data_IF_953729433162
#
_entry.id   IF_953729433162
#
_cell.length_a   1.000
_cell.length_b   1.000
_cell.length_c   1.000
_cell.angle_alpha   90.00
_cell.angle_beta   90.00
_cell.angle_gamma   90.00
#
_symmetry.space_group_name_H-M   'P 1'
#
loop_
_entity.id
_entity.type
_entity.pdbx_description
1 polymer ?
#
# COMPACT_ATOMS: atom_id res chain seq x y z
N UNK A 1 4.13 20.86 19.30
CA UNK A 1 3.93 21.19 17.92
C UNK A 1 4.53 22.70 17.67
N UNK A 2 3.58 24.11 17.86
CA UNK A 2 4.44 25.11 18.03
C UNK A 2 5.16 25.17 18.35
N UNK A 3 5.86 25.36 19.79
CA UNK A 3 7.12 25.40 20.17
C UNK A 3 8.44 24.52 19.63
N UNK A 4 8.17 23.61 18.82
CA UNK A 4 8.86 22.99 18.04
C UNK A 4 9.26 24.00 16.55
N UNK A 5 8.21 24.42 16.45
CA UNK A 5 8.20 25.33 15.09
C UNK A 5 8.84 26.39 14.89
N UNK A 6 8.79 26.92 15.94
CA UNK A 6 8.72 28.65 16.81
C UNK A 6 10.71 28.17 16.92
N UNK A 7 11.09 27.41 17.72
CA UNK A 7 12.24 26.93 17.81
C UNK A 7 13.52 26.95 16.41
N UNK A 8 12.34 26.43 15.38
CA UNK A 8 13.29 25.82 14.12
C UNK A 8 12.84 27.26 12.99
N UNK A 9 12.31 28.99 13.65
CA UNK A 9 12.37 29.45 13.24
C UNK A 9 11.27 30.43 12.45
N UNK A 10 10.24 29.42 12.80
CA UNK A 10 9.10 29.63 12.02
C UNK A 10 7.90 31.01 12.21
N UNK A 11 7.49 31.76 12.11
CA UNK A 11 6.16 32.61 12.07
C UNK A 11 5.07 31.64 12.07
N UNK A 12 4.55 31.32 13.48
CA UNK A 12 3.14 30.76 13.27
C UNK A 12 1.63 31.28 13.58
N UNK A 13 2.11 32.50 13.92
CA UNK A 13 0.94 33.35 14.35
C UNK A 13 -0.08 32.92 13.54
N UNK A 14 -1.43 32.66 14.18
CA UNK A 14 -2.85 32.66 13.39
C UNK A 14 -2.93 31.06 12.84
N UNK A 15 -2.01 30.51 12.69
CA UNK A 15 -1.79 29.25 11.59
C UNK A 15 -2.97 27.85 12.26
N UNK A 16 -3.56 27.26 12.09
CA UNK A 16 -4.10 26.13 12.39
C UNK A 16 -3.72 24.81 12.30
N UNK A 17 -3.61 23.90 13.47
CA UNK A 17 -2.90 22.87 14.04
C UNK A 17 -3.33 21.77 12.55
N UNK A 18 -4.28 21.75 11.83
CA UNK A 18 -4.40 21.37 11.25
C UNK A 18 -5.66 21.28 9.97
N UNK A 19 -5.82 21.54 8.52
CA UNK A 19 -6.32 21.66 7.80
C UNK A 19 -7.86 20.71 8.23
N UNK A 20 -8.87 21.56 7.69
CA UNK A 20 -10.40 20.75 7.95
C UNK A 20 -10.32 19.76 7.04
N UNK A 21 -11.16 18.51 7.64
CA UNK A 21 -11.21 17.22 7.46
C UNK A 21 -11.95 17.69 5.86
N UNK A 22 -11.57 16.57 5.23
CA UNK A 22 -12.10 17.16 3.29
C UNK A 22 -11.56 18.20 2.68
N UNK A 23 -10.67 19.12 2.91
CA UNK A 23 -10.24 20.25 2.48
C UNK A 23 -8.77 19.67 2.35
N UNK A 24 -8.27 19.86 0.97
CA UNK A 24 -6.99 19.39 0.51
C UNK A 24 -6.44 20.55 1.38
N UNK A 25 -4.89 20.11 1.72
CA UNK A 25 -3.92 21.08 2.40
C UNK A 25 -2.88 21.93 0.94
N UNK A 26 -3.18 23.03 1.08
CA UNK A 26 -2.64 23.95 -0.22
C UNK A 26 -1.14 23.92 -0.40
N UNK A 27 -0.43 23.10 1.13
CA UNK A 27 1.01 23.17 0.66
C UNK A 27 1.21 21.71 0.46
N UNK A 28 1.44 21.18 -0.73
CA UNK A 28 2.32 20.10 -1.52
C UNK A 28 3.46 19.52 -0.26
N UNK A 29 3.13 18.10 -0.22
CA UNK A 29 4.47 17.45 0.25
C UNK A 29 5.68 17.32 -0.75
N UNK A 30 6.93 18.79 -0.47
CA UNK A 30 7.35 18.81 -1.22
C UNK A 30 8.67 17.98 -0.55
N UNK A 31 10.30 18.13 -1.43
CA UNK A 31 11.76 18.35 -0.54
C UNK A 31 12.25 18.98 -1.29
N UNK A 32 13.56 19.50 -1.39
CA UNK A 32 13.42 20.75 -0.16
C UNK A 32 12.10 21.68 0.09
N UNK A 33 11.45 21.87 1.20
CA UNK A 33 10.65 22.41 1.39
C UNK A 33 10.82 23.98 0.99
N UNK A 34 9.64 24.57 0.54
CA UNK A 34 9.86 26.26 0.07
C UNK A 34 9.38 26.90 1.59
N UNK A 35 10.44 27.65 1.82
CA UNK A 35 10.69 27.50 3.63
C UNK A 35 9.46 29.26 3.21
N UNK A 36 8.88 29.67 2.06
CA UNK A 36 7.58 30.74 2.17
C UNK A 36 6.31 30.31 2.35
N UNK A 37 6.36 28.62 2.41
CA UNK A 37 4.61 28.12 2.12
C UNK A 37 4.14 27.89 3.34
N UNK A 38 3.14 28.44 4.04
CA UNK A 38 2.19 28.58 5.39
C UNK A 38 1.34 28.30 5.18
N UNK A 39 0.43 26.57 5.31
CA UNK A 39 -0.54 26.00 5.38
C UNK A 39 -1.37 25.96 6.73
N UNK A 40 -0.66 25.00 7.26
CA UNK A 40 -0.85 24.44 8.85
C UNK A 40 0.34 23.97 9.44
N UNK A 41 -0.15 23.74 10.34
CA UNK A 41 1.64 23.56 11.37
C UNK A 41 2.59 22.00 11.36
N UNK A 42 1.04 21.25 11.03
CA UNK A 42 1.19 19.87 10.80
C UNK A 42 1.70 19.82 9.26
N UNK A 43 1.75 20.32 8.80
CA UNK A 43 2.34 20.15 7.28
C UNK A 43 3.52 20.71 7.19
N UNK A 44 3.82 21.81 7.92
CA UNK A 44 5.09 22.73 7.94
C UNK A 44 5.85 21.41 8.32
N UNK A 45 5.60 20.86 9.74
CA UNK A 45 6.56 20.47 10.40
C UNK A 45 6.40 19.35 9.25
N UNK A 46 5.87 18.52 8.97
CA UNK A 46 6.15 17.04 8.04
C UNK A 46 6.88 17.66 6.99
N UNK A 47 7.13 18.46 6.47
CA UNK A 47 7.77 19.19 5.29
C UNK A 47 9.62 19.19 5.78
N UNK A 48 10.00 19.26 7.05
CA UNK A 48 10.48 19.70 7.70
C UNK A 48 12.04 18.47 7.35
N UNK A 49 13.07 18.99 7.18
CA UNK A 49 14.19 18.17 6.77
C UNK A 49 14.33 16.63 7.56
N UNK A 50 14.53 17.09 9.02
CA UNK A 50 14.65 15.95 9.96
C UNK A 50 13.78 15.09 9.86
N UNK A 51 12.03 15.28 9.22
CA UNK A 51 10.96 14.09 9.03
C UNK A 51 11.19 13.88 8.28
N UNK A 52 11.38 14.35 7.17
CA UNK A 52 11.68 13.46 5.70
C UNK A 52 12.76 12.63 6.12
N UNK A 53 14.11 12.87 6.36
CA UNK A 53 15.26 12.11 6.09
C UNK A 53 15.25 10.73 7.83
N UNK A 54 13.89 11.40 8.55
CA UNK A 54 13.68 10.75 9.65
C UNK A 54 13.52 8.70 9.52
N UNK A 55 14.53 8.05 9.76
CA UNK A 55 14.30 7.16 9.26
C UNK A 55 13.22 5.69 10.28
N UNK A 56 12.21 5.23 9.99
CA UNK A 56 11.73 3.92 11.25
C UNK A 56 13.01 3.46 11.68
N UNK A 57 12.33 3.64 12.87
CA UNK A 57 13.06 2.46 13.92
C UNK A 57 13.10 0.92 13.48
N UNK A 58 12.51 0.29 12.82
CA UNK A 58 12.28 -0.99 11.83
C UNK A 58 13.46 -1.02 10.90
N UNK A 59 13.26 0.56 10.15
CA UNK A 59 14.11 0.15 8.87
C UNK A 59 15.45 0.45 9.40
N UNK A 60 16.07 1.22 10.92
CA UNK A 60 17.42 1.40 11.31
C UNK A 60 17.67 -0.01 12.38
N UNK A 61 16.55 -0.65 12.55
CA UNK A 61 17.39 -2.18 13.00
C UNK A 61 17.64 -3.53 12.09
N UNK A 62 16.88 -3.06 10.91
CA UNK A 62 17.10 -4.19 9.83
C UNK A 62 18.31 -3.73 9.28
N UNK A 63 18.86 -2.38 9.18
CA UNK A 63 19.83 -1.86 8.21
C UNK A 63 21.35 -2.73 9.62
N UNK A 64 21.07 -1.99 10.52
CA UNK A 64 21.53 -2.34 11.84
C UNK A 64 22.39 -3.85 11.92
N UNK A 65 21.78 -4.81 11.18
CA UNK A 65 21.60 -6.19 11.29
C UNK A 65 22.39 -6.65 9.93
N UNK A 66 22.52 -5.76 8.79
CA UNK A 66 23.21 -5.99 7.60
C UNK A 66 21.99 -6.47 6.81
N UNK A 67 21.00 -6.13 6.67
CA UNK A 67 19.74 -6.11 5.84
C UNK A 67 19.48 -5.51 5.43
N UNK A 68 18.63 -5.35 4.13
CA UNK A 68 18.01 -4.37 3.63
C UNK A 68 16.35 -4.09 3.60
N UNK A 69 16.23 -3.22 3.98
CA UNK A 69 14.60 -2.69 4.58
C UNK A 69 14.32 -2.04 2.86
N UNK A 70 12.63 -2.78 2.27
CA UNK A 70 12.39 -2.07 1.21
C UNK A 70 10.95 -2.00 1.78
N UNK A 71 10.69 -1.19 1.68
CA UNK A 71 8.64 -0.80 1.83
C UNK A 71 8.29 -0.75 0.52
N UNK A 72 6.60 -1.44 0.72
CA UNK A 72 5.73 -1.72 -0.39
C UNK A 72 4.72 0.13 -0.20
N UNK A 73 4.74 0.41 -1.68
CA UNK A 73 4.01 1.78 -1.94
C UNK A 73 2.59 1.49 -0.84
N UNK A 74 2.15 2.40 -0.17
CA UNK A 74 0.99 2.97 0.72
C UNK A 74 -0.03 2.31 -0.66
N UNK A 75 -1.02 1.69 0.13
CA UNK A 75 -2.36 1.62 -0.35
C UNK A 75 -2.39 0.64 -1.44
N UNK A 76 -1.72 -0.11 -1.88
CA UNK A 76 -1.08 -1.12 -2.77
C UNK A 76 -0.78 -2.65 -2.05
N UNK A 77 -2.22 -3.08 -1.39
CA UNK A 77 -2.29 -4.29 -0.81
C UNK A 77 -2.28 -5.46 -1.37
N UNK A 78 -1.97 -5.49 -3.11
CA UNK A 78 -2.30 -6.23 -3.90
C UNK A 78 -0.84 -6.77 -4.44
N UNK A 79 -0.36 -6.22 -4.24
CA UNK A 79 1.30 -6.46 -4.28
C UNK A 79 2.04 -6.76 -2.89
N UNK A 80 1.55 -7.04 -1.96
CA UNK A 80 1.80 -7.89 -0.85
C UNK A 80 0.96 -9.42 -0.70
N UNK A 81 1.96 -10.20 -0.70
CA UNK A 81 1.27 -11.87 -0.45
C UNK A 81 0.85 -11.96 0.61
N UNK A 82 0.88 -11.42 1.93
CA UNK A 82 0.36 -11.72 2.97
C UNK A 82 -0.83 -11.62 3.08
N UNK A 83 -1.58 -10.57 2.55
CA UNK A 83 -2.75 -10.09 2.60
C UNK A 83 -3.16 -11.27 2.11
N UNK A 84 -3.30 -11.74 1.54
CA UNK A 84 -4.04 -12.49 0.29
C UNK A 84 -4.34 -14.12 1.31
N UNK A 85 -2.63 -14.71 2.01
CA UNK A 85 -2.71 -15.42 3.16
C UNK A 85 -4.26 -14.88 4.24
N UNK A 86 -3.74 -13.96 4.74
CA UNK A 86 -4.74 -13.70 5.97
C UNK A 86 -6.28 -13.97 5.40
N UNK A 87 -6.69 -13.60 4.25
CA UNK A 87 -8.01 -13.20 3.65
C UNK A 87 -7.96 -15.12 3.51
N UNK A 88 -7.47 -15.56 2.88
CA UNK A 88 -7.66 -17.33 2.76
C UNK A 88 -7.74 -17.83 4.01
N UNK A 89 -7.11 -17.59 5.24
CA UNK A 89 -7.12 -18.19 6.65
C UNK A 89 -8.75 -17.51 7.04
N UNK A 90 -8.65 -15.72 7.36
CA UNK A 90 -9.66 -15.51 7.71
C UNK A 90 -11.23 -15.62 6.94
N UNK A 91 -11.26 -16.25 6.09
CA UNK A 91 -12.22 -17.05 5.70
C UNK A 91 -12.44 -18.44 5.91
N UNK A 92 -11.55 -18.95 6.12
CA UNK A 92 -11.80 -20.48 7.03
C UNK A 92 -12.23 -20.24 8.41
N UNK A 93 -11.49 -19.70 9.33
CA UNK A 93 -12.00 -19.66 10.20
C UNK A 93 -13.91 -18.66 10.43
N UNK A 94 -13.79 -18.10 10.22
CA UNK A 94 -15.47 -17.66 9.60
C UNK A 94 -16.40 -18.59 9.61
N UNK A 95 -16.24 -19.83 8.69
CA UNK A 95 -17.16 -21.24 8.34
C UNK A 95 -16.97 -21.86 9.69
N UNK A 96 -16.13 -21.73 10.19
CA UNK A 96 -15.93 -22.65 11.81
C UNK A 96 -16.98 -22.46 13.01
N UNK A 97 -17.87 -22.90 13.26
CA UNK A 97 -18.36 -22.41 15.13
C UNK A 97 -17.64 -22.42 16.08
N UNK A 98 -17.45 -21.66 17.01
CA UNK A 98 -16.38 -21.40 17.74
C UNK A 98 -17.21 -21.35 19.02
N UNK A 99 -16.72 -22.40 19.97
CA UNK A 99 -17.69 -22.54 21.33
C UNK A 99 -17.02 -21.39 22.49
N UNK A 100 -15.85 -21.63 22.34
CA UNK A 100 -15.18 -20.89 23.97
C UNK A 100 -13.90 -20.08 23.67
N UNK A 101 -13.49 -19.22 24.09
CA UNK A 101 -11.86 -18.57 23.59
C UNK A 101 -10.82 -20.11 23.36
N UNK A 102 -11.14 -20.42 24.14
CA UNK A 102 -9.74 -21.66 23.86
C UNK A 102 -9.69 -22.52 22.56
N UNK A 103 -11.24 -22.76 22.04
CA UNK A 103 -11.49 -23.07 20.84
C UNK A 103 -11.69 -22.04 19.99
N UNK A 104 -12.09 -20.45 20.09
CA UNK A 104 -11.05 -19.81 18.74
C UNK A 104 -9.94 -19.64 19.04
N UNK A 105 -9.00 -19.97 19.89
CA UNK A 105 -7.33 -19.29 19.38
C UNK A 105 -6.88 -21.13 18.61
N UNK A 106 -7.08 -22.27 19.21
CA UNK A 106 -7.07 -23.39 18.21
C UNK A 106 -7.21 -23.41 16.79
N UNK A 107 -8.94 -22.67 16.44
CA UNK A 107 -9.34 -22.57 15.11
C UNK A 107 -8.92 -21.67 13.99
N UNK A 108 -7.99 -20.58 14.96
CA UNK A 108 -7.27 -19.70 14.24
C UNK A 108 -5.86 -20.16 13.96
N UNK A 109 -5.08 -20.83 14.98
CA UNK A 109 -3.77 -22.24 14.20
C UNK A 109 -4.14 -22.88 13.38
N UNK A 110 -5.48 -23.51 13.45
CA UNK A 110 -5.71 -24.25 12.15
C UNK A 110 -6.08 -23.96 11.19
N UNK A 111 -6.62 -22.79 11.19
CA UNK A 111 -6.88 -22.08 9.70
C UNK A 111 -5.79 -21.53 9.27
N UNK A 112 -4.66 -20.82 10.05
CA UNK A 112 -3.29 -21.03 9.60
C UNK A 112 -2.70 -22.21 8.67
N UNK A 113 -2.24 -22.91 9.33
CA UNK A 113 -2.01 -24.11 9.05
C UNK A 113 -2.38 -24.56 7.78
N UNK A 114 -3.68 -24.31 7.55
CA UNK A 114 -4.30 -24.85 6.43
C UNK A 114 -3.69 -24.81 4.93
N UNK A 115 -3.20 -23.30 5.16
CA UNK A 115 -2.69 -22.89 4.07
C UNK A 115 -1.56 -23.50 3.48
N UNK A 116 -1.60 -24.32 2.23
CA UNK A 116 -0.52 -25.27 1.77
C UNK A 116 0.57 -24.37 0.76
N UNK A 117 1.87 -24.47 0.90
CA UNK A 117 2.69 -24.15 0.17
C UNK A 117 2.36 -23.72 -0.93
N UNK A 118 1.59 -24.40 -1.91
CA UNK A 118 1.52 -24.52 -3.78
C UNK A 118 0.90 -23.35 -3.42
N UNK A 119 -0.47 -23.00 -2.61
CA UNK A 119 -1.34 -21.60 -2.44
C UNK A 119 -0.44 -20.63 -1.95
N UNK A 120 0.33 -20.00 -1.20
CA UNK A 120 1.47 -19.42 -1.11
C UNK A 120 2.05 -19.37 -2.29
N UNK A 121 2.26 -19.92 -3.16
CA UNK A 121 3.46 -19.72 -4.38
C UNK A 121 1.98 -18.86 -5.11
N UNK A 122 1.26 -19.51 -5.25
CA UNK A 122 0.20 -18.75 -5.84
C UNK A 122 -0.32 -17.48 -5.46
N UNK A 123 -0.13 -17.00 -4.59
CA UNK A 123 -0.43 -15.47 -3.59
C UNK A 123 0.82 -14.72 -4.15
N UNK A 124 2.28 -15.45 -4.21
CA UNK A 124 2.95 -14.57 -4.32
C UNK A 124 3.12 -14.54 -5.89
N UNK A 125 3.15 -15.45 -6.74
CA UNK A 125 2.94 -15.57 -8.27
C UNK A 125 1.73 -14.39 -8.77
N UNK A 126 0.78 -14.06 -8.10
CA UNK A 126 -0.05 -12.98 -8.20
C UNK A 126 -0.02 -11.94 -7.71
N UNK A 127 0.94 -11.37 -6.59
CA UNK A 127 1.71 -10.48 -6.55
C UNK A 127 2.62 -9.82 -7.62
N UNK A 128 3.83 -11.32 -8.29
CA UNK A 128 4.49 -10.60 -9.44
C UNK A 128 3.79 -10.23 -10.11
N UNK A 129 2.56 -10.82 -10.69
CA UNK A 129 1.58 -10.26 -12.01
C UNK A 129 1.37 -8.94 -11.42
N UNK A 130 1.11 -8.18 -10.63
CA UNK A 130 0.52 -6.92 -10.56
C UNK A 130 1.88 -6.02 -10.25
N UNK A 131 2.61 -6.57 -10.10
CA UNK A 131 4.44 -5.80 -9.99
C UNK A 131 4.23 -5.19 -11.63
N UNK A 132 4.53 -6.19 -12.18
CA UNK A 132 4.54 -6.41 -13.79
C UNK A 132 3.27 -5.38 -14.39
N UNK A 133 2.50 -5.51 -14.35
CA UNK A 133 1.42 -4.82 -14.68
C UNK A 133 1.54 -3.43 -14.51
N UNK A 134 2.00 -2.91 -13.50
CA UNK A 134 2.48 -1.77 -13.12
C UNK A 134 3.84 -1.36 -13.70
N UNK A 135 4.91 -1.89 -13.32
CA UNK A 135 6.24 -1.71 -14.11
C UNK A 135 5.37 -1.30 -15.98
N UNK A 136 4.60 -2.12 -16.55
CA UNK A 136 4.07 -1.96 -18.07
C UNK A 136 3.57 -0.46 -18.12
N UNK A 137 2.97 -0.17 -17.15
CA UNK A 137 2.27 1.51 -17.03
C UNK A 137 0.91 1.61 -16.96
N UNK A 138 0.24 -0.02 -16.67
CA UNK A 138 -1.22 0.00 -16.90
C UNK A 138 -1.93 0.97 -15.75
N UNK A 139 -3.19 1.34 -15.64
CA UNK A 139 -4.11 1.50 -15.02
C UNK A 139 -4.35 0.81 -13.57
N UNK A 140 -4.69 0.87 -12.76
CA UNK A 140 -5.49 -0.08 -11.73
C UNK A 140 -6.64 -0.77 -12.20
N UNK A 141 -7.56 -0.43 -12.88
CA UNK A 141 -8.58 -1.19 -13.60
C UNK A 141 -7.72 -2.24 -14.83
N UNK A 142 -7.41 -1.56 -15.68
CA UNK A 142 -6.49 -2.61 -16.53
C UNK A 142 -5.63 -3.48 -15.61
N UNK A 143 -5.09 -3.58 -15.25
CA UNK A 143 -4.00 -4.34 -13.77
C UNK A 143 -4.71 -5.05 -13.65
N UNK A 144 -5.96 -4.92 -12.71
CA UNK A 144 -6.57 -5.86 -12.06
C UNK A 144 -7.60 -6.63 -13.09
N UNK A 145 -7.69 -6.34 -14.41
CA UNK A 145 -8.42 -6.92 -15.41
C UNK A 145 -7.58 -8.35 -16.13
N UNK A 146 -5.88 -7.94 -16.28
CA UNK A 146 -4.77 -8.53 -17.08
C UNK A 146 -4.57 -8.83 -16.06
N UNK A 147 -4.25 -9.25 -14.20
CA UNK A 147 -4.14 -10.05 -13.38
C UNK A 147 -5.00 -11.42 -13.28
N UNK A 148 -6.38 -10.88 -13.83
CA UNK A 148 -7.36 -12.11 -13.30
C UNK A 148 -7.19 -12.93 -14.56
N UNK A 149 -7.08 -12.22 -15.75
CA UNK A 149 -6.99 -13.32 -17.19
C UNK A 149 -5.34 -13.35 -17.62
N UNK A 150 -4.48 -13.37 -16.73
CA UNK A 150 -3.35 -13.92 -16.83
C UNK A 150 -3.00 -15.18 -15.92
N UNK A 151 -3.01 -16.44 -16.35
CA UNK A 151 -2.96 -17.68 -15.32
C UNK A 151 -1.65 -17.95 -14.86
N UNK A 152 -0.98 -18.48 -16.05
CA UNK A 152 0.21 -19.20 -15.95
C UNK A 152 1.64 -18.76 -15.81
N UNK A 153 1.48 -17.40 -15.97
CA UNK A 153 3.24 -16.76 -15.66
C UNK A 153 3.02 -15.45 -14.82
N UNK A 154 3.96 -15.26 -14.19
CA UNK A 154 4.87 -14.37 -13.36
C UNK A 154 4.12 -12.57 -13.98
N UNK A 155 4.43 -13.12 -15.09
CA UNK A 155 4.08 -11.39 -16.19
C UNK A 155 2.78 -11.22 -16.96
N UNK A 156 2.72 -10.56 -17.07
CA UNK A 156 1.56 -10.23 -17.92
C UNK A 156 1.94 -10.12 -19.53
N UNK A 157 1.47 -10.88 -19.94
CA UNK A 157 1.72 -11.13 -21.44
C UNK A 157 1.24 -9.77 -22.66
N UNK A 158 1.33 -9.41 -23.59
CA UNK A 158 1.22 -8.39 -24.59
C UNK A 158 -0.23 -8.62 -24.94
N UNK A 159 -0.28 -10.06 -25.60
CA UNK A 159 -1.68 -10.27 -25.82
C UNK A 159 -2.91 -10.00 -24.87
N UNK A 160 -2.67 -10.25 -23.89
CA UNK A 160 -3.51 -10.32 -22.50
C UNK A 160 -3.79 -8.59 -22.70
N UNK A 161 -2.74 -7.76 -22.98
CA UNK A 161 -3.13 -6.29 -22.44
C UNK A 161 -3.69 -5.89 -24.06
N UNK A 162 -3.24 -6.53 -24.98
CA UNK A 162 -3.89 -5.91 -26.48
C UNK A 162 -5.88 -6.28 -26.28
N UNK A 163 -5.87 -7.33 -26.12
CA UNK A 163 -6.91 -7.92 -25.46
C UNK A 163 -8.09 -6.76 -24.78
N UNK A 164 -7.70 -6.73 -23.46
CA UNK A 164 -8.17 -5.61 -23.07
C UNK A 164 -8.30 -4.00 -23.69
N UNK A 165 -7.59 -3.88 -24.35
CA UNK A 165 -7.64 -2.65 -25.68
C UNK A 165 -8.72 -2.57 -26.38
N UNK A 166 -8.85 -4.22 -26.96
CA UNK A 166 -9.79 -3.75 -27.68
C UNK A 166 -11.20 -4.18 -27.17
N UNK A 167 -11.66 -4.41 -26.06
CA UNK A 167 -12.60 -4.67 -25.25
C UNK A 167 -13.04 -3.17 -25.13
N UNK A 168 -12.20 -2.78 -24.53
CA UNK A 168 -12.34 -0.65 -24.52
C UNK A 168 -12.43 0.33 -25.74
N UNK A 169 -12.38 -0.22 -26.62
CA UNK A 169 -12.66 0.32 -28.12
C UNK A 169 -14.11 -0.18 -28.64
N UNK A 170 -14.32 -1.77 -28.66
CA UNK A 170 -15.88 -1.98 -28.45
C UNK A 170 -16.87 -1.21 -27.98
N UNK A 171 -16.71 -0.94 -26.48
CA UNK A 171 -17.37 -0.21 -25.61
C UNK A 171 -17.77 1.26 -25.70
N UNK A 172 -16.57 2.19 -26.41
CA UNK A 172 -16.44 3.10 -26.55
C UNK A 172 -17.45 3.09 -28.17
N UNK A 173 -17.20 2.19 -28.83
CA UNK A 173 -17.92 2.71 -30.60
C UNK A 173 -19.44 1.84 -30.41
N UNK A 174 -19.91 1.36 -29.28
CA UNK A 174 -21.21 1.03 -28.93
C UNK A 174 -21.68 1.67 -27.91
N UNK A 175 -21.74 2.93 -27.61
CA UNK A 175 -21.83 3.99 -26.75
C UNK A 175 -22.34 5.42 -27.31
#
# INVERSE_FOLDING_TARGET
>A
MEQILIERGYNIPGLRFKCPKGTRCTMPLEYPPAIEQTCCLARILSNHQDFFEEKSQVKELITERGHKAVFLPKFHCEINPIEMYWGYSKTRYRQVKKTSFPDAKAKVVEALEACSIETIRRFCNRTFRWMDAYRKGLSIKQAAWCVKKQRRHRTISKTVIEEWDNIQKQEREGS
#
